data_IF_045523507215
#
_entry.id   IF_045523507215
#
_cell.length_a   1.000
_cell.length_b   1.000
_cell.length_c   1.000
_cell.angle_alpha   90.00
_cell.angle_beta   90.00
_cell.angle_gamma   90.00
#
_symmetry.space_group_name_H-M   'P 1'
#
loop_
_entity.id
_entity.type
_entity.pdbx_description
1 polymer ?
#
# COMPACT_ATOMS: atom_id res chain seq x y z
N UNK A 1 -29.43 -1.44 -25.54
CA UNK A 1 -28.75 -0.61 -24.33
C UNK A 1 -27.39 -0.96 -23.91
N UNK A 2 -26.56 -0.75 -23.99
CA UNK A 2 -25.37 -0.83 -23.64
C UNK A 2 -24.43 0.48 -23.15
N UNK A 3 -24.98 0.84 -21.78
CA UNK A 3 -23.78 1.48 -20.72
C UNK A 3 -22.43 1.16 -20.07
N UNK A 4 -21.49 0.91 -21.23
CA UNK A 4 -20.38 0.61 -20.89
C UNK A 4 -19.52 1.94 -21.22
N UNK A 5 -19.24 2.46 -19.72
CA UNK A 5 -18.24 3.54 -19.42
C UNK A 5 -17.23 3.03 -20.02
N UNK A 6 -16.45 3.36 -20.78
CA UNK A 6 -15.31 3.34 -20.90
C UNK A 6 -14.85 4.97 -20.32
N UNK A 7 -14.03 4.49 -18.66
CA UNK A 7 -13.20 5.77 -17.91
C UNK A 7 -11.82 4.49 -18.18
N UNK A 8 -11.32 4.91 -19.69
CA UNK A 8 -10.17 4.54 -20.20
C UNK A 8 -9.00 5.24 -19.41
N UNK A 9 -8.67 4.68 -17.81
CA UNK A 9 -7.50 4.88 -17.34
C UNK A 9 -7.42 3.25 -16.99
N UNK A 10 -6.19 2.80 -17.57
CA UNK A 10 -5.94 2.06 -17.49
C UNK A 10 -4.37 2.35 -17.00
N UNK A 11 -4.49 2.78 -15.58
CA UNK A 11 -3.41 3.20 -15.02
C UNK A 11 -2.89 1.93 -14.20
N UNK A 12 -2.03 1.78 -14.90
CA UNK A 12 -1.17 0.48 -13.81
C UNK A 12 -0.55 0.84 -12.65
N UNK A 13 -1.44 0.85 -11.32
CA UNK A 13 -0.65 1.05 -10.08
C UNK A 13 -0.27 -0.24 -9.84
N UNK A 14 0.53 -0.26 -9.17
CA UNK A 14 1.83 -0.79 -8.30
C UNK A 14 2.07 -0.20 -7.07
N UNK A 15 1.73 -0.90 -6.30
CA UNK A 15 1.96 -0.43 -4.40
C UNK A 15 3.13 -1.63 -3.98
N UNK A 16 3.86 -1.21 -2.85
CA UNK A 16 5.29 -1.14 -2.42
C UNK A 16 5.36 -0.72 -1.02
N UNK A 17 5.47 -1.58 0.18
CA UNK A 17 5.78 -0.96 1.19
C UNK A 17 7.39 -1.30 1.35
N UNK A 18 8.24 -0.47 1.68
CA UNK A 18 9.62 -0.49 1.80
C UNK A 18 9.75 -0.29 3.79
N UNK A 19 9.58 -1.69 4.25
CA UNK A 19 10.43 -1.49 6.14
C UNK A 19 11.60 -2.06 5.95
N UNK A 20 12.45 -0.46 6.27
CA UNK A 20 13.90 -0.67 6.47
C UNK A 20 14.52 -1.50 5.00
N UNK A 21 15.29 -2.60 4.58
CA UNK A 21 15.55 -3.34 3.94
C UNK A 21 14.64 -4.39 3.21
N UNK A 22 13.53 -4.90 3.69
CA UNK A 22 12.52 -5.14 2.91
C UNK A 22 11.60 -4.82 2.05
N UNK A 23 11.47 -4.70 0.72
CA UNK A 23 10.19 -4.40 -0.17
C UNK A 23 9.54 -5.75 -0.11
N UNK A 24 8.05 -4.92 0.67
CA UNK A 24 6.50 -6.00 0.99
C UNK A 24 5.73 -5.37 -0.36
N UNK A 25 5.08 -6.75 -1.67
CA UNK A 25 4.59 -6.13 -2.23
C UNK A 25 2.77 -6.09 -1.55
N UNK A 26 2.29 -5.22 -2.48
CA UNK A 26 0.76 -4.61 -1.60
C UNK A 26 -0.13 -5.33 -2.76
N UNK A 27 -1.40 -6.05 -2.28
CA UNK A 27 -2.40 -6.34 -3.51
C UNK A 27 -3.09 -5.00 -3.71
N UNK A 28 -3.20 -4.44 -2.76
CA UNK A 28 -4.26 -3.44 -3.01
C UNK A 28 -3.93 -1.61 -2.02
N UNK A 29 -4.02 -0.84 -2.42
CA UNK A 29 -3.37 0.43 -1.10
C UNK A 29 -5.03 1.00 -0.83
N UNK A 30 -5.58 1.38 0.28
CA UNK A 30 -6.52 2.10 0.67
C UNK A 30 -6.29 3.27 1.23
N UNK A 31 -7.25 4.23 1.08
CA UNK A 31 -6.96 5.26 2.28
C UNK A 31 -5.98 5.53 3.44
N UNK A 32 -6.63 4.66 4.20
CA UNK A 32 -6.13 4.44 5.78
C UNK A 32 -6.00 3.21 5.75
N UNK A 33 -5.75 2.22 5.20
CA UNK A 33 -5.47 0.56 5.10
C UNK A 33 -4.32 -0.09 3.68
N UNK A 34 -3.64 -0.57 3.96
CA UNK A 34 -3.05 -1.33 3.43
C UNK A 34 -3.09 -3.12 3.28
N UNK A 35 -3.34 -3.58 1.83
CA UNK A 35 -3.66 -4.86 1.92
C UNK A 35 -2.32 -5.51 0.90
N UNK A 36 -1.85 -6.21 1.78
CA UNK A 36 -0.76 -7.32 1.47
C UNK A 36 -0.87 -8.00 0.24
N UNK A 37 -0.39 -8.27 -0.31
CA UNK A 37 0.12 -9.67 -1.61
C UNK A 37 0.61 -10.61 -0.74
N UNK A 38 1.15 -10.98 0.19
CA UNK A 38 1.18 -12.01 0.68
C UNK A 38 1.52 -11.92 2.75
N UNK A 39 1.34 -13.00 2.66
CA UNK A 39 1.65 -12.78 4.08
C UNK A 39 2.61 -12.74 5.28
N UNK A 40 2.51 -11.37 5.72
CA UNK A 40 3.47 -10.97 6.59
C UNK A 40 3.48 -10.25 8.20
N UNK A 41 4.48 -10.57 8.73
CA UNK A 41 4.51 -10.14 10.19
C UNK A 41 5.14 -8.98 10.88
N UNK A 42 4.88 -8.13 10.94
CA UNK A 42 4.97 -6.92 11.16
C UNK A 42 4.28 -6.01 12.58
N UNK A 43 5.17 -5.88 13.69
CA UNK A 43 5.09 -5.34 14.84
C UNK A 43 4.02 -4.16 14.54
N UNK A 44 2.90 -3.63 15.41
CA UNK A 44 1.95 -2.38 15.34
C UNK A 44 3.47 -1.12 15.53
N UNK A 45 3.32 -0.03 14.77
CA UNK A 45 4.54 0.92 14.72
C UNK A 45 5.55 0.83 14.01
N UNK A 46 5.66 -0.10 13.29
CA UNK A 46 6.43 -0.29 12.25
C UNK A 46 6.43 0.97 11.38
N UNK A 47 7.82 1.29 11.12
CA UNK A 47 7.53 2.33 10.24
C UNK A 47 8.02 2.54 8.93
N UNK A 48 7.72 2.37 8.10
CA UNK A 48 8.18 2.28 6.23
C UNK A 48 7.60 2.86 5.66
N UNK A 49 8.26 3.12 4.26
CA UNK A 49 7.78 3.92 3.10
C UNK A 49 7.08 3.53 2.26
N UNK A 50 5.72 3.94 1.85
CA UNK A 50 4.79 3.78 1.04
C UNK A 50 5.42 4.15 -0.37
N UNK A 51 5.34 2.77 -1.25
CA UNK A 51 5.57 2.98 -2.69
C UNK A 51 4.76 3.02 -3.57
N UNK A 52 4.17 3.99 -3.91
CA UNK A 52 2.97 3.75 -5.24
C UNK A 52 3.68 4.36 -6.86
N UNK A 53 3.37 2.61 -7.62
CA UNK A 53 3.57 3.78 -8.74
C UNK A 53 2.66 3.61 -9.61
N UNK A 54 2.20 4.91 -10.25
CA UNK A 54 1.14 5.06 -11.09
C UNK A 54 1.60 5.32 -12.71
N UNK A 55 1.38 4.61 -13.44
CA UNK A 55 1.67 4.80 -14.82
C UNK A 55 3.19 4.97 -15.02
N UNK A 56 4.32 4.22 -14.63
CA UNK A 56 6.02 5.15 -14.61
C UNK A 56 5.83 6.35 -12.78
N UNK A 57 4.62 6.79 -13.24
CA UNK A 57 5.08 7.71 -12.05
C UNK A 57 4.95 7.41 -10.21
N UNK A 58 5.98 7.67 -10.04
CA UNK A 58 6.67 7.02 -8.76
C UNK A 58 6.73 7.56 -7.36
N UNK A 59 5.41 7.39 -6.81
CA UNK A 59 4.98 8.44 -5.53
C UNK A 59 5.74 7.61 -4.22
N UNK A 60 6.53 7.73 -2.91
CA UNK A 60 6.75 7.85 -1.96
C UNK A 60 6.38 8.45 -1.07
N UNK A 61 5.74 7.61 0.48
CA UNK A 61 5.35 8.58 1.32
C UNK A 61 5.80 7.66 2.31
N UNK A 62 6.52 8.38 3.77
CA UNK A 62 6.52 7.83 4.84
C UNK A 62 5.17 7.56 5.51
N UNK A 63 5.00 6.26 5.74
CA UNK A 63 3.74 5.64 6.87
C UNK A 63 4.57 4.94 7.92
N UNK A 64 3.41 4.84 8.93
CA UNK A 64 3.46 3.86 9.70
C UNK A 64 2.56 3.08 10.18
N UNK A 65 2.93 1.66 10.32
CA UNK A 65 1.47 1.11 10.47
C UNK A 65 1.47 1.21 12.15
N UNK A 66 0.20 1.58 12.60
CA UNK A 66 -1.03 1.17 13.27
C UNK A 66 -1.63 0.50 13.75
N UNK A 67 -1.88 -0.78 13.17
CA UNK A 67 -1.97 -2.37 13.43
C UNK A 67 -0.84 -2.86 13.05
N UNK A 68 -0.60 -4.01 13.77
CA UNK A 68 0.37 -4.92 13.54
C UNK A 68 -0.41 -6.31 12.82
N UNK A 69 0.27 -6.44 12.03
CA UNK A 69 0.20 -7.49 11.08
C UNK A 69 0.43 -9.06 11.53
N UNK A 70 -0.71 -10.09 11.88
CA UNK A 70 -0.26 -11.16 12.54
C UNK A 70 -0.45 -12.29 11.42
N UNK A 71 0.22 -13.36 11.39
CA UNK A 71 0.65 -14.65 10.71
C UNK A 71 -1.39 -14.63 10.58
N UNK A 72 -1.62 -14.78 8.86
CA UNK A 72 -2.48 -14.83 8.56
C UNK A 72 -3.54 -13.75 8.36
N UNK A 73 -3.12 -12.72 8.54
CA UNK A 73 -3.64 -11.14 8.57
C UNK A 73 -3.05 -10.77 7.21
N UNK A 74 -3.42 -9.77 6.16
CA UNK A 74 -3.27 -8.99 4.61
C UNK A 74 -3.63 -7.79 4.87
N UNK A 75 -4.37 -7.38 5.78
CA UNK A 75 -4.89 -5.75 5.99
C UNK A 75 -4.04 -5.29 7.08
N UNK A 76 -3.40 -4.42 7.20
CA UNK A 76 -3.32 -3.14 8.08
C UNK A 76 -3.22 -1.79 8.04
N UNK A 77 -4.07 -1.56 9.27
CA UNK A 77 -4.22 0.20 8.90
C UNK A 77 -2.93 0.72 9.10
N UNK A 78 -2.67 2.32 8.24
CA UNK A 78 -1.62 2.74 8.44
C UNK A 78 -1.84 4.71 8.64
N UNK A 79 -0.87 4.95 9.08
CA UNK A 79 -0.99 6.68 9.34
C UNK A 79 -0.01 6.84 8.14
N UNK A 80 0.11 8.46 7.60
CA UNK A 80 0.73 9.07 6.41
C UNK A 80 2.04 9.52 7.73
N UNK A 81 3.09 9.53 8.19
CA UNK A 81 4.13 10.30 8.85
C UNK A 81 4.38 11.39 8.98
N UNK A 82 4.54 12.39 7.25
CA UNK A 82 4.94 13.42 6.55
C UNK A 82 3.65 13.52 5.31
N UNK A 83 3.25 14.35 6.15
CA UNK A 83 2.41 15.37 4.99
C UNK A 83 3.26 16.16 4.63
N UNK A 84 3.54 16.82 3.04
CA UNK A 84 4.19 17.70 2.32
C UNK A 84 3.80 19.36 2.83
#
# INVERSE_FOLDING_TARGET
MGIQRDNGYSATVQAFLAVGESMIRLAKTGRTTLTFAEACELPPGTEGELVVCVDGHRDTRGVVLLDGLTLGQRVAAYAVTAPF
#
